data_IF_762662648088
#
_entry.id   IF_762662648088
#
_cell.length_a   1.000
_cell.length_b   1.000
_cell.length_c   1.000
_cell.angle_alpha   90.00
_cell.angle_beta   90.00
_cell.angle_gamma   90.00
#
_symmetry.space_group_name_H-M   'P 1'
#
loop_
_entity.id
_entity.type
_entity.pdbx_description
1 polymer ?
#
# COMPACT_ATOMS: atom_id res chain seq x y z
N UNK A 1 42.46 -46.38 -27.65
CA UNK A 1 41.61 -45.80 -26.84
C UNK A 1 40.02 -46.24 -27.14
N UNK A 2 39.39 -47.54 -26.81
CA UNK A 2 38.39 -48.25 -27.16
C UNK A 2 37.37 -47.68 -27.44
N UNK A 3 36.62 -48.10 -28.28
CA UNK A 3 35.04 -47.55 -28.80
C UNK A 3 33.94 -48.42 -27.92
N UNK A 4 34.98 -49.43 -26.84
CA UNK A 4 33.74 -49.99 -25.91
C UNK A 4 33.92 -49.37 -24.09
N UNK A 5 34.22 -48.09 -24.26
CA UNK A 5 34.26 -46.76 -23.33
C UNK A 5 32.70 -45.86 -23.48
N UNK A 6 32.96 -45.71 -25.05
CA UNK A 6 31.61 -45.04 -25.49
C UNK A 6 30.16 -44.92 -25.35
N UNK A 7 29.85 -46.49 -25.08
CA UNK A 7 28.49 -46.99 -24.99
C UNK A 7 28.19 -47.60 -23.28
N UNK A 8 29.12 -47.01 -22.45
CA UNK A 8 28.71 -47.00 -20.91
C UNK A 8 27.86 -46.13 -20.15
N UNK A 9 28.23 -44.82 -21.17
CA UNK A 9 27.32 -43.22 -20.54
C UNK A 9 25.99 -42.64 -21.21
N UNK A 10 25.76 -43.61 -21.69
CA UNK A 10 24.56 -43.44 -22.59
C UNK A 10 22.43 -44.17 -22.02
N UNK A 11 23.34 -45.35 -21.41
CA UNK A 11 22.10 -45.56 -20.67
C UNK A 11 21.09 -45.10 -19.56
N UNK A 12 22.15 -44.07 -18.56
CA UNK A 12 21.60 -43.43 -17.67
C UNK A 12 20.87 -42.18 -17.69
N UNK A 13 20.46 -41.55 -19.01
CA UNK A 13 19.73 -40.34 -18.98
C UNK A 13 17.97 -41.10 -18.80
N UNK A 14 17.51 -40.33 -17.84
CA UNK A 14 15.92 -40.69 -18.12
C UNK A 14 15.20 -40.08 -19.26
N UNK A 15 14.84 -41.18 -20.14
CA UNK A 15 14.17 -40.26 -21.14
C UNK A 15 13.06 -40.31 -20.85
N UNK A 16 12.43 -39.03 -21.73
CA UNK A 16 11.22 -38.09 -21.62
C UNK A 16 10.15 -38.54 -22.38
N UNK A 17 10.49 -39.53 -23.03
CA UNK A 17 9.61 -40.41 -23.90
C UNK A 17 9.13 -41.78 -22.88
N UNK A 18 10.06 -42.12 -22.02
CA UNK A 18 9.13 -43.07 -20.76
C UNK A 18 8.92 -42.79 -19.83
N UNK A 19 8.73 -41.66 -19.77
CA UNK A 19 7.87 -40.87 -18.67
C UNK A 19 6.88 -40.93 -19.40
N UNK A 20 6.50 -40.12 -20.49
CA UNK A 20 5.38 -39.85 -21.06
C UNK A 20 4.33 -40.62 -21.23
N UNK A 21 4.70 -42.50 -21.57
CA UNK A 21 4.27 -43.81 -21.88
C UNK A 21 3.92 -43.91 -20.69
N UNK A 22 4.64 -44.00 -19.63
CA UNK A 22 4.20 -44.22 -18.03
C UNK A 22 3.03 -43.25 -17.71
N UNK A 23 3.07 -42.12 -18.16
CA UNK A 23 1.76 -41.28 -17.97
C UNK A 23 0.86 -41.85 -18.22
N UNK A 24 0.71 -41.96 -19.67
CA UNK A 24 -0.19 -42.88 -20.91
C UNK A 24 -1.08 -44.19 -20.23
N UNK A 25 0.21 -44.85 -19.92
CA UNK A 25 -0.13 -46.24 -19.54
C UNK A 25 -1.39 -46.01 -18.07
N UNK A 26 -1.02 -44.85 -17.08
CA UNK A 26 -1.77 -45.09 -15.95
C UNK A 26 -2.58 -43.79 -16.03
N UNK A 27 -3.03 -43.20 -16.86
CA UNK A 27 -3.66 -42.00 -17.15
C UNK A 27 -4.86 -41.30 -16.45
N UNK A 28 -5.68 -43.14 -16.31
CA UNK A 28 -6.59 -42.88 -14.88
C UNK A 28 -6.17 -42.46 -13.83
N UNK A 29 -5.31 -42.99 -13.47
CA UNK A 29 -4.76 -42.59 -11.61
C UNK A 29 -4.20 -40.91 -11.58
N UNK A 30 -3.58 -40.86 -13.13
CA UNK A 30 -3.17 -39.21 -12.93
C UNK A 30 -4.00 -38.15 -13.10
N UNK A 31 -5.10 -38.63 -13.82
CA UNK A 31 -5.88 -37.51 -14.35
C UNK A 31 -7.18 -37.56 -13.05
N UNK A 32 -7.20 -38.75 -11.64
CA UNK A 32 -7.77 -38.83 -10.45
C UNK A 32 -7.02 -38.38 -9.54
N UNK A 33 -6.00 -38.10 -9.64
CA UNK A 33 -4.57 -37.12 -8.44
C UNK A 33 -4.85 -35.83 -9.08
N UNK A 34 -4.98 -35.39 -10.15
CA UNK A 34 -4.72 -34.07 -10.66
C UNK A 34 -6.34 -33.66 -10.44
N UNK A 35 -7.31 -34.21 -10.51
CA UNK A 35 -8.64 -34.07 -10.50
C UNK A 35 -9.42 -33.55 -8.75
N UNK A 36 -8.31 -34.77 -8.01
CA UNK A 36 -8.54 -34.67 -6.29
C UNK A 36 -7.76 -33.32 -5.66
N UNK A 37 -6.33 -33.05 -6.03
CA UNK A 37 -5.76 -31.25 -5.76
C UNK A 37 -6.49 -30.39 -6.50
N UNK A 38 -7.35 -30.07 -7.80
CA UNK A 38 -7.85 -29.46 -8.13
C UNK A 38 -9.56 -29.35 -7.19
N UNK A 39 -9.91 -30.41 -6.63
CA UNK A 39 -11.45 -30.43 -6.05
C UNK A 39 -10.79 -29.66 -4.79
N UNK A 40 -9.95 -30.39 -4.07
CA UNK A 40 -9.10 -29.85 -2.69
C UNK A 40 -9.16 -28.22 -2.99
N UNK A 41 -8.06 -27.93 -3.92
CA UNK A 41 -7.98 -25.86 -3.82
C UNK A 41 -9.46 -25.06 -4.29
N UNK A 42 -10.41 -26.32 -5.20
CA UNK A 42 -10.89 -25.70 -5.29
C UNK A 42 -12.47 -25.24 -3.57
N UNK A 43 -12.50 -26.64 -3.03
CA UNK A 43 -13.11 -26.54 -1.74
C UNK A 43 -12.22 -25.09 -1.14
N UNK A 44 -10.96 -25.14 -0.64
CA UNK A 44 -10.43 -23.90 -0.31
C UNK A 44 -10.73 -22.69 -0.79
N UNK A 45 -11.21 -22.40 -2.19
CA UNK A 45 -11.29 -21.18 -1.96
C UNK A 45 -12.89 -21.03 -2.01
N UNK A 46 -13.59 -22.27 -2.03
CA UNK A 46 -15.25 -21.95 -1.55
C UNK A 46 -14.59 -21.38 -0.18
N UNK A 47 -14.55 -21.98 0.88
CA UNK A 47 -14.01 -21.50 2.31
C UNK A 47 -14.09 -20.62 2.32
N UNK A 48 -13.09 -19.87 1.66
CA UNK A 48 -12.35 -18.53 1.47
C UNK A 48 -13.24 -17.24 1.85
N UNK A 49 -12.99 -16.59 2.80
CA UNK A 49 -14.40 -15.78 3.20
C UNK A 49 -13.63 -14.52 1.52
N UNK A 50 -15.00 -13.79 0.95
CA UNK A 50 -15.17 -12.84 0.30
C UNK A 50 -14.12 -11.76 0.56
N UNK A 51 -13.50 -10.97 -0.55
CA UNK A 51 -12.40 -9.68 0.46
C UNK A 51 -12.60 -8.96 -0.97
N UNK A 52 -13.18 -7.79 -0.65
CA UNK A 52 -13.59 -6.02 -1.61
C UNK A 52 -12.34 -5.46 -1.69
N UNK A 53 -11.91 -4.80 -2.70
CA UNK A 53 -10.37 -3.79 -2.61
C UNK A 53 -11.44 -2.44 -3.43
N UNK A 54 -11.39 -1.60 -2.47
CA UNK A 54 -11.35 -0.01 -2.54
C UNK A 54 -10.63 0.75 -3.11
N UNK A 55 -10.11 1.35 -3.57
CA UNK A 55 -8.93 2.40 -4.29
C UNK A 55 -9.46 3.96 -4.68
N UNK A 56 -8.52 4.71 -3.60
CA UNK A 56 -8.77 5.93 -4.00
C UNK A 56 -7.53 6.49 -4.69
N UNK A 57 -7.50 7.25 -5.90
CA UNK A 57 -6.48 8.06 -6.24
C UNK A 57 -6.33 9.36 -5.85
N UNK A 58 -4.92 9.81 -5.38
CA UNK A 58 -4.87 11.06 -5.10
C UNK A 58 -3.97 12.67 -6.00
N UNK A 59 -4.02 13.32 -6.04
CA UNK A 59 -2.52 13.88 -6.37
C UNK A 59 -2.01 14.75 -4.69
N UNK A 60 -1.21 14.80 -4.80
CA UNK A 60 -0.41 15.55 -4.09
C UNK A 60 -0.69 17.38 -4.41
N UNK A 61 -1.41 17.96 -3.56
CA UNK A 61 -1.09 19.45 -3.87
C UNK A 61 0.21 19.73 -3.82
N UNK A 62 0.62 21.14 -5.14
CA UNK A 62 1.72 21.20 -5.43
C UNK A 62 1.73 23.17 -4.83
N UNK A 63 0.38 23.33 -4.47
CA UNK A 63 0.36 24.93 -4.19
C UNK A 63 1.01 25.70 -3.26
N UNK A 64 2.08 26.05 -3.52
CA UNK A 64 2.70 27.01 -3.24
C UNK A 64 2.97 28.38 -3.43
N UNK A 65 2.81 29.10 -2.06
CA UNK A 65 2.70 30.53 -1.76
C UNK A 65 3.45 31.01 -2.77
N UNK A 66 3.18 31.62 -4.07
CA UNK A 66 4.53 32.13 -4.99
C UNK A 66 4.89 31.38 -6.35
N UNK A 67 4.60 30.13 -6.55
CA UNK A 67 4.45 29.52 -8.08
C UNK A 67 3.16 30.20 -8.87
N UNK A 68 2.58 31.22 -8.19
CA UNK A 68 1.66 31.60 -9.33
C UNK A 68 2.54 32.20 -10.73
N UNK A 69 1.90 32.29 -11.49
CA UNK A 69 2.78 32.63 -13.16
C UNK A 69 2.50 33.97 -13.18
N UNK A 70 2.30 34.89 -12.51
CA UNK A 70 1.91 36.30 -12.38
C UNK A 70 2.33 37.12 -11.66
N UNK A 71 3.20 37.15 -10.74
CA UNK A 71 4.33 37.75 -9.80
C UNK A 71 5.37 38.31 -10.40
N UNK A 72 6.04 39.56 -10.46
CA UNK A 72 7.39 39.82 -10.77
C UNK A 72 8.17 39.49 -10.32
N UNK A 73 8.04 38.51 -8.93
CA UNK A 73 9.57 38.11 -8.09
C UNK A 73 9.61 36.88 -9.21
N UNK A 74 8.41 35.63 -9.72
CA UNK A 74 8.56 34.66 -10.51
C UNK A 74 10.04 34.76 -11.57
N UNK A 75 9.78 35.98 -11.96
CA UNK A 75 11.29 36.41 -13.33
C UNK A 75 12.09 36.46 -12.90
N UNK A 76 12.41 37.01 -11.12
CA UNK A 76 13.56 36.93 -10.62
C UNK A 76 14.34 35.28 -9.72
N UNK A 77 12.90 34.59 -9.31
CA UNK A 77 13.54 33.43 -8.98
C UNK A 77 13.62 32.63 -10.24
N UNK A 78 13.30 32.63 -11.80
CA UNK A 78 13.60 32.04 -12.53
C UNK A 78 15.07 31.90 -13.47
N UNK A 79 15.81 33.08 -13.40
CA UNK A 79 16.64 33.43 -13.06
C UNK A 79 18.00 32.47 -12.41
N UNK A 80 17.77 32.20 -11.01
CA UNK A 80 18.35 31.86 -9.94
C UNK A 80 17.96 30.07 -10.15
N UNK A 81 16.73 29.58 -10.73
CA UNK A 81 16.63 28.28 -10.42
C UNK A 81 17.63 27.29 -10.90
N UNK A 82 18.95 27.93 -11.68
CA UNK A 82 19.90 27.34 -11.59
C UNK A 82 20.79 26.94 -10.54
N UNK A 83 20.85 27.79 -9.71
CA UNK A 83 21.38 28.00 -8.41
C UNK A 83 20.83 27.63 -7.19
N UNK A 84 19.75 27.41 -7.04
CA UNK A 84 18.27 27.03 -6.20
C UNK A 84 18.22 25.59 -6.19
N UNK A 85 18.53 24.59 -8.08
CA UNK A 85 18.69 23.12 -8.12
C UNK A 85 19.77 22.67 -7.46
N UNK A 86 20.74 23.50 -7.77
CA UNK A 86 22.33 23.21 -6.87
C UNK A 86 22.24 23.22 -5.49
N UNK A 87 21.55 24.42 -4.56
CA UNK A 87 21.24 24.67 -3.36
C UNK A 87 20.08 23.70 -2.76
N UNK A 88 19.89 22.29 -3.63
CA UNK A 88 18.57 21.66 -3.01
C UNK A 88 16.90 22.30 -3.04
N UNK A 89 17.12 23.66 -3.24
CA UNK A 89 15.59 24.11 -3.25
C UNK A 89 14.99 24.15 -3.73
N UNK A 90 15.06 23.49 -5.06
CA UNK A 90 14.17 22.89 -5.94
C UNK A 90 13.41 21.74 -5.60
N UNK A 91 13.91 20.68 -4.91
CA UNK A 91 12.69 19.81 -4.31
C UNK A 91 11.79 20.27 -3.39
N UNK A 92 10.66 21.39 -3.20
CA UNK A 92 9.86 21.62 -2.53
C UNK A 92 9.09 20.62 -2.91
N UNK A 93 8.25 20.59 -3.69
CA UNK A 93 7.38 19.64 -4.56
C UNK A 93 7.52 17.91 -4.27
N UNK A 94 8.88 17.54 -4.61
CA UNK A 94 8.90 16.04 -3.71
C UNK A 94 8.89 15.75 -2.53
N UNK A 95 9.44 17.04 -1.92
CA UNK A 95 9.69 16.70 -0.46
C UNK A 95 8.01 16.89 0.57
N UNK A 96 7.54 17.59 -0.12
CA UNK A 96 6.10 17.72 0.15
C UNK A 96 5.26 16.45 -0.21
N UNK A 97 5.28 16.03 -1.26
CA UNK A 97 4.58 14.64 -1.56
C UNK A 97 5.56 13.49 -0.67
N UNK A 98 6.66 13.80 -0.45
CA UNK A 98 7.34 12.14 0.30
C UNK A 98 6.61 12.45 1.95
N UNK A 99 6.59 13.93 2.22
CA UNK A 99 5.72 14.36 3.82
C UNK A 99 4.26 13.70 3.59
N UNK A 100 2.96 14.14 2.90
CA UNK A 100 2.00 13.82 2.46
C UNK A 100 1.62 12.20 2.58
N UNK A 101 3.00 11.44 1.97
CA UNK A 101 2.53 9.85 1.87
C UNK A 101 3.07 9.41 3.16
N UNK A 102 4.56 10.08 3.59
CA UNK A 102 4.35 9.29 4.94
C UNK A 102 3.44 9.31 6.03
N UNK A 103 2.99 10.88 5.86
CA UNK A 103 1.64 11.04 6.69
C UNK A 103 0.79 10.18 6.92
N UNK A 104 0.07 9.78 5.45
CA UNK A 104 -0.70 8.82 5.00
C UNK A 104 -0.38 7.14 5.31
N UNK A 105 1.06 6.74 5.40
CA UNK A 105 1.50 5.64 5.89
C UNK A 105 1.95 5.50 7.18
N UNK A 106 1.75 6.94 8.19
CA UNK A 106 2.21 6.51 9.35
C UNK A 106 1.47 5.73 10.06
N UNK A 107 1.99 4.93 11.62
CA UNK A 107 1.58 4.48 12.63
C UNK A 107 0.24 5.16 13.37
N UNK A 108 1.20 6.18 13.61
CA UNK A 108 0.21 7.67 14.35
C UNK A 108 -1.32 7.69 13.89
N UNK A 109 -1.17 8.06 12.33
CA UNK A 109 -2.38 8.30 11.77
C UNK A 109 -3.54 6.64 12.17
N UNK A 110 -2.65 5.44 11.45
CA UNK A 110 -3.71 4.85 11.54
C UNK A 110 -3.93 4.14 13.05
N UNK A 111 -3.30 4.47 13.81
CA UNK A 111 -3.59 3.79 15.35
C UNK A 111 -4.74 5.16 15.83
N UNK A 112 -4.30 6.26 15.32
CA UNK A 112 -5.91 7.18 16.04
C UNK A 112 -6.62 7.06 15.37
N UNK A 113 -6.62 6.57 13.68
CA UNK A 113 -7.98 6.32 13.03
C UNK A 113 -8.33 5.09 13.77
N UNK A 114 -7.78 3.99 14.14
CA UNK A 114 -8.65 2.68 14.88
C UNK A 114 -8.81 3.27 15.83
N UNK A 115 -8.03 3.98 17.17
CA UNK A 115 -9.00 4.27 18.34
C UNK A 115 -10.53 5.15 17.89
N UNK A 116 -10.24 6.21 17.22
CA UNK A 116 -11.09 7.05 17.16
C UNK A 116 -12.47 6.56 16.60
N UNK A 117 -12.53 5.41 15.73
CA UNK A 117 -13.35 4.44 14.94
C UNK A 117 -14.16 3.43 15.60
N UNK A 118 -12.93 2.95 16.68
CA UNK A 118 -13.88 1.59 17.36
C UNK A 118 -12.98 0.10 16.66
N UNK A 119 -12.50 -0.01 15.53
CA UNK A 119 -12.30 -0.59 14.71
C UNK A 119 -11.09 -1.32 15.00
N UNK A 120 -10.69 -1.54 16.75
CA UNK A 120 -10.37 -3.06 16.86
C UNK A 120 -11.40 -3.96 17.07
N UNK A 121 -12.56 -3.63 17.44
CA UNK A 121 -13.58 -5.13 17.52
C UNK A 121 -13.91 -5.12 15.97
N UNK A 122 -13.95 -4.46 15.25
CA UNK A 122 -14.28 -4.81 13.38
C UNK A 122 -13.50 -5.71 13.05
N UNK A 123 -12.01 -5.60 13.53
CA UNK A 123 -10.75 -6.13 12.94
C UNK A 123 -10.20 -7.31 13.60
N UNK A 124 -10.89 -7.85 14.40
CA UNK A 124 -11.14 -8.57 15.14
C UNK A 124 -12.32 -9.55 15.74
N UNK A 125 -13.63 -9.59 14.84
CA UNK A 125 -15.02 -9.72 15.34
C UNK A 125 -15.02 -11.23 15.52
N UNK A 126 -13.99 -11.88 15.58
CA UNK A 126 -14.15 -13.40 15.58
C UNK A 126 -14.00 -13.89 17.18
N UNK A 127 -12.65 -12.90 17.68
CA UNK A 127 -12.38 -12.83 19.16
C UNK A 127 -12.82 -11.79 20.04
N UNK A 128 -14.37 -11.25 19.60
CA UNK A 128 -14.73 -10.53 20.60
C UNK A 128 -16.19 -10.65 20.68
N UNK A 129 -17.08 -11.34 21.63
CA UNK A 129 -18.26 -11.44 22.29
C UNK A 129 -18.76 -9.90 21.99
N UNK A 130 -19.50 -9.36 20.88
CA UNK A 130 -20.54 -8.02 21.56
C UNK A 130 -21.46 -7.92 22.42
N UNK A 131 -21.98 -9.35 22.93
CA UNK A 131 -22.86 -9.29 24.08
C UNK A 131 -22.43 -9.44 25.10
N UNK A 132 -21.61 -9.79 25.08
CA UNK A 132 -20.85 -9.57 26.57
C UNK A 132 -19.53 -8.48 27.09
N UNK A 133 -19.44 -7.79 25.71
CA UNK A 133 -18.75 -6.54 25.73
C UNK A 133 -17.49 -7.28 25.83
N UNK A 134 -16.55 -8.19 25.52
CA UNK A 134 -15.56 -8.89 26.22
C UNK A 134 -14.73 -9.81 25.04
N UNK A 135 -13.57 -9.62 24.98
CA UNK A 135 -12.75 -10.27 24.71
C UNK A 135 -12.74 -12.11 24.82
N UNK A 136 -12.68 -12.64 24.26
CA UNK A 136 -13.33 -14.27 24.19
C UNK A 136 -12.13 -14.77 24.43
N UNK A 137 -10.60 -14.18 23.84
CA UNK A 137 -9.18 -14.82 24.33
C UNK A 137 -8.68 -14.76 25.92
N UNK A 138 -8.77 -15.88 26.03
CA UNK A 138 -8.28 -16.44 27.49
C UNK A 138 -6.90 -15.84 28.31
N UNK A 139 -5.94 -16.06 27.17
CA UNK A 139 -4.67 -15.71 26.89
C UNK A 139 -4.03 -14.07 26.89
N UNK A 140 -3.72 -13.42 27.54
CA UNK A 140 -3.68 -11.85 28.20
C UNK A 140 -2.49 -11.89 26.98
N UNK A 141 -1.85 -12.50 26.37
CA UNK A 141 -0.88 -12.04 25.31
C UNK A 141 -1.42 -12.48 23.98
N UNK A 142 -2.72 -12.92 24.23
CA UNK A 142 -3.10 -12.84 22.97
C UNK A 142 -4.36 -11.75 22.55
N UNK A 143 -4.43 -11.16 23.30
CA UNK A 143 -5.82 -10.03 23.25
C UNK A 143 -5.34 -9.13 22.34
N UNK A 144 -6.28 -8.57 21.45
CA UNK A 144 -6.07 -7.57 20.29
C UNK A 144 -5.91 -6.57 21.49
N UNK A 145 -4.79 -5.95 20.82
CA UNK A 145 -4.24 -4.36 21.18
C UNK A 145 -4.32 -3.36 19.61
N UNK A 146 -4.26 -2.49 20.10
CA UNK A 146 -4.05 -1.36 19.44
C UNK A 146 -3.15 -1.05 18.31
N UNK A 147 -1.97 -1.40 18.73
CA UNK A 147 -0.05 -1.62 18.41
C UNK A 147 -0.92 -2.77 16.87
N UNK A 148 -0.99 -4.17 17.69
CA UNK A 148 -1.54 -5.43 16.62
C UNK A 148 -2.38 -5.14 15.72
N UNK A 149 -3.74 -4.34 16.02
CA UNK A 149 -4.45 -3.82 14.94
C UNK A 149 -3.99 -2.84 13.76
N UNK A 150 -3.30 -2.12 13.92
CA UNK A 150 -2.16 -0.70 13.24
C UNK A 150 -1.53 -1.78 12.44
N UNK A 151 -0.55 -2.68 13.08
CA UNK A 151 0.34 -3.23 12.25
C UNK A 151 -0.58 -4.21 11.30
N UNK A 152 -1.61 -5.30 11.78
CA UNK A 152 -2.11 -6.00 10.88
C UNK A 152 -3.23 -4.86 9.66
N UNK A 153 -3.61 -3.69 9.67
CA UNK A 153 -4.20 -3.07 8.97
C UNK A 153 -3.18 -2.47 8.11
N UNK A 154 -2.00 -2.14 8.18
CA UNK A 154 -0.98 -1.57 7.56
C UNK A 154 -0.25 -2.70 6.15
N UNK A 155 -0.27 -3.73 6.79
CA UNK A 155 0.18 -5.04 6.13
C UNK A 155 -0.73 -5.82 5.25
N UNK A 156 -2.03 -5.80 5.49
CA UNK A 156 -3.12 -6.64 5.24
C UNK A 156 -4.22 -6.18 4.91
N UNK A 157 -4.35 -4.44 5.13
CA UNK A 157 -5.44 -4.03 4.91
C UNK A 157 -5.71 -3.00 3.94
N UNK A 158 -4.78 -1.73 4.39
CA UNK A 158 -4.22 -0.60 3.61
C UNK A 158 -2.83 -0.60 3.23
N UNK A 159 -2.77 -0.79 1.49
CA UNK A 159 -1.51 -0.31 0.18
C UNK A 159 -1.25 0.82 0.11
N UNK A 160 -0.16 1.66 0.47
CA UNK A 160 -0.54 2.83 -0.53
C UNK A 160 1.11 2.62 -1.35
N UNK A 161 0.03 3.30 -3.19
CA UNK A 161 1.49 3.04 -3.73
C UNK A 161 1.74 4.89 -4.55
N UNK A 162 2.77 4.98 -4.77
CA UNK A 162 2.88 5.89 -5.48
C UNK A 162 3.44 5.62 -6.79
N UNK A 163 3.02 6.09 -7.99
CA UNK A 163 3.22 5.98 -9.41
C UNK A 163 4.25 7.35 -9.65
N UNK A 164 5.59 6.42 -10.28
CA UNK A 164 6.69 7.26 -10.45
C UNK A 164 6.66 8.62 -11.96
N UNK A 165 5.64 8.66 -12.73
CA UNK A 165 5.74 8.62 -13.62
C UNK A 165 4.64 9.99 -13.55
N UNK A 166 3.65 9.75 -12.67
CA UNK A 166 2.66 10.96 -12.86
C UNK A 166 2.61 11.59 -11.49
N UNK A 167 3.32 10.93 -10.66
CA UNK A 167 3.32 11.31 -8.85
C UNK A 167 2.37 11.19 -8.35
N UNK A 168 0.98 10.54 -9.06
CA UNK A 168 -0.16 10.49 -8.23
C UNK A 168 -0.12 9.19 -6.97
N UNK A 169 -0.39 9.39 -6.11
CA UNK A 169 -0.67 8.51 -5.16
C UNK A 169 -2.40 7.56 -5.08
N UNK A 170 -1.93 6.25 -4.67
CA UNK A 170 -2.82 5.42 -5.22
C UNK A 170 -3.27 4.62 -3.52
N UNK A 171 -4.13 4.71 -2.59
CA UNK A 171 -4.61 4.29 -1.45
C UNK A 171 -5.81 2.85 -1.92
N UNK A 172 -4.93 1.91 -1.38
CA UNK A 172 -6.25 0.87 -1.64
C UNK A 172 -6.21 0.31 -0.03
N UNK A 173 -7.64 -0.52 -0.15
CA UNK A 173 -8.10 -1.09 1.19
C UNK A 173 -8.58 -2.11 0.31
N UNK A 174 -8.66 -3.58 1.58
CA UNK A 174 -9.09 -4.86 1.22
C UNK A 174 -9.91 -4.88 2.51
N UNK A 175 -11.22 -5.13 1.78
CA UNK A 175 -11.93 -5.76 3.61
C UNK A 175 -12.50 -6.59 3.31
N UNK A 176 -13.26 -7.36 4.31
CA UNK A 176 -14.58 -8.39 3.28
C UNK A 176 -16.26 -7.47 3.63
N UNK A 177 -16.17 -6.01 3.66
CA UNK A 177 -17.38 -5.31 3.49
C UNK A 177 -16.86 -4.44 2.81
N UNK A 178 -17.34 -4.62 1.46
CA UNK A 178 -17.44 -3.33 0.44
C UNK A 178 -17.22 -1.70 0.53
N UNK A 179 -18.30 -1.37 1.39
CA UNK A 179 -18.57 -0.28 2.25
C UNK A 179 -17.64 0.42 2.95
N UNK A 180 -17.01 -0.85 4.06
CA UNK A 180 -16.22 -0.39 4.55
C UNK A 180 -14.87 0.01 4.11
N UNK A 181 -14.63 -0.56 3.39
CA UNK A 181 -13.30 -0.63 2.69
C UNK A 181 -13.33 0.76 2.01
N UNK A 182 -14.13 1.15 1.04
CA UNK A 182 -14.61 2.37 0.34
C UNK A 182 -14.67 3.97 1.14
N UNK A 183 -14.74 3.34 2.61
CA UNK A 183 -15.28 4.21 3.98
C UNK A 183 -13.74 4.68 4.28
N UNK A 184 -13.44 3.63 4.38
CA UNK A 184 -11.70 3.51 5.71
C UNK A 184 -10.64 4.04 4.60
N UNK A 185 -10.85 4.10 2.78
CA UNK A 185 -9.88 4.94 2.31
C UNK A 185 -10.38 6.20 2.22
N UNK A 186 -11.48 6.93 2.08
CA UNK A 186 -11.73 8.16 2.05
C UNK A 186 -11.21 8.80 3.38
N UNK A 187 -11.75 7.96 4.50
CA UNK A 187 -11.32 8.59 6.19
C UNK A 187 -9.95 9.08 5.99
N UNK A 188 -9.37 7.95 5.62
CA UNK A 188 -7.70 7.83 5.82
C UNK A 188 -6.93 9.21 5.30
N UNK A 189 -7.70 9.46 3.85
CA UNK A 189 -7.44 10.02 3.14
C UNK A 189 -7.28 12.10 3.64
N UNK A 190 -8.84 11.96 4.15
CA UNK A 190 -9.58 13.08 5.02
C UNK A 190 -8.68 13.59 5.98
N UNK A 191 -8.28 12.70 7.08
CA UNK A 191 -7.50 12.50 7.72
C UNK A 191 -5.91 12.79 7.53
N UNK A 192 -5.71 12.47 7.09
CA UNK A 192 -4.15 13.12 6.28
C UNK A 192 -4.47 14.54 5.80
N UNK A 193 -5.02 14.93 5.29
CA UNK A 193 -5.54 16.52 4.91
C UNK A 193 -5.61 17.33 6.45
N UNK A 194 -6.60 16.77 7.25
CA UNK A 194 -6.78 17.69 8.49
C UNK A 194 -5.37 17.21 9.32
N UNK A 195 -4.69 16.43 9.49
CA UNK A 195 -3.55 16.30 10.61
C UNK A 195 -2.71 17.63 9.64
N UNK A 196 -2.04 17.42 8.31
CA UNK A 196 -1.00 18.32 7.60
C UNK A 196 -1.54 19.96 7.21
N UNK A 197 -2.97 20.00 7.31
CA UNK A 197 -3.93 21.33 7.31
C UNK A 197 -3.73 22.05 8.92
N UNK A 198 -3.92 21.50 9.92
CA UNK A 198 -3.72 21.45 11.44
C UNK A 198 -2.15 21.61 11.58
N UNK A 199 -1.51 20.77 11.24
CA UNK A 199 0.09 20.95 11.31
C UNK A 199 0.75 22.78 10.59
N UNK A 200 0.23 22.63 9.68
CA UNK A 200 0.60 23.70 8.77
C UNK A 200 -0.15 25.45 9.31
N UNK A 201 -1.32 25.03 9.71
CA UNK A 201 -1.63 26.60 10.69
C UNK A 201 -1.15 26.72 11.84
N UNK A 202 -1.07 25.55 12.89
CA UNK A 202 -0.25 25.96 14.10
C UNK A 202 1.30 26.34 13.61
N UNK A 203 1.94 25.83 12.71
CA UNK A 203 3.41 25.82 12.36
C UNK A 203 3.74 27.75 12.11
N UNK A 204 2.30 28.58 10.81
CA UNK A 204 2.37 29.57 10.54
C UNK A 204 2.24 30.31 11.87
N UNK A 205 1.00 29.95 12.08
CA UNK A 205 0.64 30.83 13.11
C UNK A 205 1.67 31.35 14.58
N UNK A 206 2.63 29.91 14.78
CA UNK A 206 4.16 30.28 15.62
C UNK A 206 5.11 31.31 15.52
N UNK A 207 5.05 31.01 13.50
CA UNK A 207 5.94 31.63 13.06
C UNK A 207 5.53 33.62 12.78
N UNK A 208 4.03 33.40 12.73
CA UNK A 208 4.01 35.19 12.61
C UNK A 208 4.05 35.57 14.45
N UNK A 209 3.41 34.43 15.07
CA UNK A 209 3.72 35.29 16.71
C UNK A 209 5.32 35.93 17.03
N UNK A 210 6.21 34.93 15.87
CA UNK A 210 7.47 35.10 16.73
C UNK A 210 8.11 36.30 15.62
N UNK A 211 7.90 36.24 14.45
CA UNK A 211 8.74 37.42 13.46
C UNK A 211 7.50 38.67 14.13
N UNK A 212 6.58 38.67 14.30
CA UNK A 212 5.58 40.20 15.22
C UNK A 212 6.76 40.73 16.27
N UNK A 213 6.90 39.49 16.57
CA UNK A 213 8.25 40.43 18.18
C UNK A 213 9.29 40.67 17.50
N UNK A 214 9.84 39.52 17.06
CA UNK A 214 11.36 40.74 16.18
C UNK A 214 11.14 41.97 15.22
N UNK A 215 10.14 41.60 14.65
CA UNK A 215 9.81 42.93 13.33
C UNK A 215 9.87 44.55 14.70
N UNK A 216 9.10 43.94 15.93
CA UNK A 216 9.48 45.36 16.99
C UNK A 216 10.43 45.68 17.80
N UNK A 217 11.47 44.60 17.63
CA UNK A 217 12.48 44.64 18.41
C UNK A 217 13.95 44.78 16.77
N UNK A 218 14.05 45.31 16.35
CA UNK A 218 14.70 45.82 15.21
C UNK A 218 14.07 46.76 14.13
N UNK A 219 15.58 48.18 14.56
CA UNK A 219 15.48 49.37 13.78
C UNK A 219 16.20 49.60 12.75
N UNK A 220 16.07 48.61 11.90
CA UNK A 220 16.77 48.64 11.06
C UNK A 220 16.16 48.11 9.41
N UNK A 221 15.92 48.97 9.04
CA UNK A 221 14.61 49.39 7.60
C UNK A 221 14.88 48.40 6.71
N UNK A 222 15.76 47.97 6.24
CA UNK A 222 16.50 46.47 5.64
C UNK A 222 15.90 44.87 6.10
N UNK A 223 16.01 44.70 7.29
CA UNK A 223 15.34 43.83 8.11
C UNK A 223 13.92 43.53 8.67
N UNK A 224 13.11 44.90 8.73
CA UNK A 224 12.10 44.95 9.19
C UNK A 224 11.43 44.97 8.18
N UNK A 225 11.82 45.12 6.60
CA UNK A 225 11.09 45.02 5.23
C UNK A 225 11.42 43.76 5.23
N UNK A 226 12.41 42.67 5.40
CA UNK A 226 12.64 41.11 5.59
C UNK A 226 11.49 40.74 6.10
N UNK A 227 11.67 40.73 7.22
CA UNK A 227 10.65 40.57 7.91
C UNK A 227 9.15 40.30 7.73
N UNK A 228 9.03 41.43 6.99
CA UNK A 228 7.64 41.38 6.66
C UNK A 228 7.03 40.71 5.28
N UNK A 229 7.78 40.63 4.34
CA UNK A 229 8.00 39.88 3.24
C UNK A 229 7.51 37.91 3.85
N UNK A 230 8.64 37.82 4.97
CA UNK A 230 8.24 35.96 5.50
C UNK A 230 7.05 36.09 5.99
N UNK A 231 6.39 37.49 6.77
CA UNK A 231 5.13 37.67 7.91
C UNK A 231 3.75 37.44 6.61
N UNK A 232 4.20 38.16 5.52
CA UNK A 232 3.06 37.81 4.01
C UNK A 232 2.96 36.57 3.75
N UNK A 233 3.92 35.93 3.48
CA UNK A 233 4.18 34.49 3.32
C UNK A 233 3.61 33.34 4.10
N UNK A 234 3.82 33.91 5.49
CA UNK A 234 3.35 32.84 6.43
C UNK A 234 2.10 33.12 6.34
N UNK A 235 1.19 34.16 6.97
CA UNK A 235 -0.11 34.46 6.69
C UNK A 235 -0.68 34.37 5.06
N UNK A 236 0.04 33.92 3.98
CA UNK A 236 -0.59 33.45 2.86
C UNK A 236 -1.05 31.87 3.29
N UNK A 237 0.14 31.49 4.13
CA UNK A 237 0.28 29.86 3.69
C UNK A 237 -1.25 29.59 4.73
N UNK A 238 -1.13 30.00 5.95
CA UNK A 238 -2.05 30.06 7.09
C UNK A 238 -3.87 29.86 6.26
N UNK A 239 -3.99 31.23 5.54
CA UNK A 239 -4.92 31.53 5.28
C UNK A 239 -5.12 30.24 4.26
N UNK A 240 -4.59 30.02 2.97
CA UNK A 240 -4.42 28.69 2.08
C UNK A 240 -5.09 27.26 2.94
N UNK A 241 -4.31 27.18 3.85
CA UNK A 241 -4.64 26.00 4.86
C UNK A 241 -5.97 25.97 5.48
N UNK A 242 -6.48 26.96 6.03
CA UNK A 242 -7.58 27.14 6.50
C UNK A 242 -8.91 27.30 5.23
N UNK A 243 -8.60 27.60 4.01
CA UNK A 243 -9.33 27.64 2.85
C UNK A 243 -9.97 26.32 2.20
N UNK A 244 -9.29 25.29 2.50
CA UNK A 244 -8.60 24.03 1.52
C UNK A 244 -8.78 22.90 2.51
N UNK A 245 -9.96 21.95 2.19
CA UNK A 245 -10.73 20.65 2.58
C UNK A 245 -9.30 19.68 2.00
N UNK A 246 -8.92 19.81 1.28
CA UNK A 246 -8.29 19.26 0.39
C UNK A 246 -6.53 19.83 -0.20
N UNK A 247 -6.22 20.12 1.50
CA UNK A 247 -4.90 20.89 1.88
C UNK A 247 -3.34 20.44 0.94
N UNK A 248 -3.62 18.82 1.78
CA UNK A 248 -2.28 17.78 0.84
C UNK A 248 -2.48 16.94 -0.13
N UNK A 249 -3.57 16.32 -0.24
CA UNK A 249 -3.94 15.27 -1.51
C UNK A 249 -5.61 16.21 -1.50
N UNK A 250 -5.42 16.20 -3.12
CA UNK A 250 -6.04 16.36 -3.77
C UNK A 250 -7.05 15.06 -4.24
N UNK A 251 -8.35 14.92 -3.85
CA UNK A 251 -8.87 13.72 -4.62
C UNK A 251 -9.54 14.27 -5.82
N UNK A 252 -8.71 12.54 -6.69
CA UNK A 252 -9.02 12.64 -8.38
C UNK A 252 -9.98 11.63 -8.55
N UNK A 253 -9.92 10.95 -7.65
CA UNK A 253 -10.80 9.26 -7.96
C UNK A 253 -11.43 9.22 -6.15
N UNK A 254 -12.34 9.16 -5.85
CA UNK A 254 -12.92 9.02 -4.76
C UNK A 254 -12.82 7.16 -4.87
N UNK A 255 -12.79 6.60 -3.42
CA UNK A 255 -12.83 5.44 -3.23
C UNK A 255 -14.64 5.40 -3.73
N UNK A 256 -15.04 4.20 -4.29
CA UNK A 256 -16.32 3.32 -4.03
C UNK A 256 -16.75 1.96 -3.59
N UNK A 257 -17.41 1.93 -3.24
CA UNK A 257 -17.74 0.46 -2.77
C UNK A 257 -17.98 -0.31 -4.15
N UNK A 258 -16.77 -2.01 -3.97
CA UNK A 258 -16.83 -2.26 -5.39
C UNK A 258 -18.06 -3.16 -5.07
N UNK A 259 -18.71 -3.80 -6.59
CA UNK A 259 -19.74 -4.86 -6.56
C UNK A 259 -19.33 -5.85 -6.63
N UNK A 260 -18.03 -6.01 -7.07
CA UNK A 260 -17.17 -7.20 -7.59
C UNK A 260 -16.39 -7.76 -6.70
N UNK A 261 -16.03 -8.69 -5.89
CA UNK A 261 -15.66 -9.34 -5.10
C UNK A 261 -14.07 -9.47 -5.75
N UNK A 262 -12.92 -9.12 -4.62
CA UNK A 262 -11.05 -8.95 -5.20
C UNK A 262 -10.72 -10.44 -5.25
N UNK A 263 -11.00 -11.18 -4.15
CA UNK A 263 -10.48 -12.57 -4.05
C UNK A 263 -11.52 -13.43 -3.07
N UNK A 264 -11.12 -15.12 -2.75
CA UNK A 264 -10.71 -14.94 -4.21
C UNK A 264 -11.04 -15.56 -5.79
N UNK A 265 -10.34 -15.58 -6.44
CA UNK A 265 -10.42 -16.19 -7.77
C UNK A 265 -10.61 -17.37 -7.52
N UNK A 266 -11.84 -17.91 -7.78
CA UNK A 266 -12.24 -19.44 -7.66
C UNK A 266 -11.51 -20.22 -8.62
N UNK A 267 -11.59 -19.71 -10.14
CA UNK A 267 -11.34 -20.52 -11.13
C UNK A 267 -9.54 -20.26 -11.16
N UNK A 268 -8.93 -19.31 -10.79
CA UNK A 268 -7.56 -19.04 -10.90
C UNK A 268 -6.58 -19.94 -9.44
N UNK A 269 -7.53 -20.44 -8.36
CA UNK A 269 -6.63 -21.00 -7.28
C UNK A 269 -7.64 -22.90 -8.05
N UNK A 270 -8.66 -22.93 -8.43
CA UNK A 270 -8.46 -24.12 -9.21
C UNK A 270 -7.67 -24.38 -10.23
N UNK A 271 -7.33 -23.73 -10.98
CA UNK A 271 -6.40 -23.73 -12.09
C UNK A 271 -5.12 -24.02 -11.46
N UNK A 272 -4.74 -23.24 -10.38
CA UNK A 272 -3.34 -23.64 -9.69
C UNK A 272 -3.12 -25.27 -9.24
N UNK A 273 -4.31 -24.99 -8.77
CA UNK A 273 -4.15 -27.07 -7.74
C UNK A 273 -3.93 -27.76 -8.78
N UNK A 274 -4.58 -27.87 -9.83
CA UNK A 274 -5.03 -28.69 -11.53
C UNK A 274 -3.24 -29.12 -11.92
N UNK A 275 -3.17 -27.63 -11.83
CA UNK A 275 -1.25 -27.46 -12.13
C UNK A 275 -0.64 -28.39 -11.30
N UNK A 276 -1.06 -27.88 -10.10
CA UNK A 276 0.49 -28.67 -9.29
C UNK A 276 -0.15 -30.23 -8.95
N UNK A 277 -1.10 -30.40 -8.77
CA UNK A 277 -1.55 -31.86 -9.38
C UNK A 277 -0.75 -32.79 -10.53
N UNK A 278 -0.30 -31.69 -11.54
CA UNK A 278 0.00 -32.17 -12.43
C UNK A 278 1.89 -32.59 -12.54
N UNK A 279 2.51 -31.49 -12.10
CA UNK A 279 3.36 -31.36 -11.51
C UNK A 279 3.76 -32.39 -10.51
N UNK A 280 3.02 -32.99 -9.59
CA UNK A 280 3.50 -34.04 -8.61
C UNK A 280 3.03 -35.22 -9.44
N UNK A 281 2.45 -35.15 -10.07
CA UNK A 281 2.56 -36.73 -11.08
C UNK A 281 3.67 -36.95 -11.99
N UNK A 282 4.08 -35.79 -12.50
CA UNK A 282 5.32 -36.04 -13.56
C UNK A 282 6.49 -36.01 -12.79
N UNK A 283 6.71 -35.49 -10.83
CA UNK A 283 7.78 -35.97 -10.40
C UNK A 283 7.51 -37.43 -9.92
N UNK A 284 6.38 -37.36 -9.77
CA UNK A 284 6.44 -39.18 -9.53
C UNK A 284 6.94 -40.03 -10.78
N UNK A 285 6.45 -39.80 -11.61
CA UNK A 285 7.06 -40.40 -12.67
C UNK A 285 8.02 -40.42 -12.95
N UNK A 286 9.26 -39.44 -12.84
CA UNK A 286 10.14 -39.46 -13.25
C UNK A 286 11.28 -40.28 -12.16
N UNK A 287 10.92 -40.07 -10.59
CA UNK A 287 11.53 -40.75 -9.20
C UNK A 287 11.26 -42.08 -9.80
N UNK A 288 9.86 -42.82 -10.20
CA UNK A 288 9.20 -43.86 -10.36
C UNK A 288 10.07 -44.45 -11.57
N UNK A 289 10.55 -44.09 -12.32
CA UNK A 289 11.57 -44.83 -13.75
C UNK A 289 12.91 -44.09 -13.61
N UNK A 290 13.63 -43.49 -12.60
CA UNK A 290 14.96 -43.26 -12.18
C UNK A 290 14.98 -44.52 -11.07
N UNK A 291 14.19 -44.67 -10.23
CA UNK A 291 13.93 -46.04 -9.44
C UNK A 291 13.99 -47.19 -10.03
N UNK A 292 13.51 -47.39 -11.08
CA UNK A 292 13.26 -48.52 -11.82
C UNK A 292 14.49 -49.02 -12.45
N UNK A 293 15.59 -48.14 -12.72
CA UNK A 293 16.41 -48.48 -13.62
C UNK A 293 17.84 -48.58 -12.70
N UNK A 294 17.21 -48.42 -11.19
CA UNK A 294 18.85 -48.35 -10.14
C UNK A 294 18.37 -49.57 -9.71
N UNK A 295 17.45 -50.79 -9.73
CA UNK A 295 16.96 -51.64 -9.87
C UNK A 295 17.48 -52.97 -10.58
#
# INVERSE_FOLDING_TARGET
MDAKTRTLIQDDEVSLKEVVRLLQRRKWRVGLVVLAFGAVAALVAWFTPNTYRATIIVAVSTNTPGSGQGSGLGAVVSQFSGLASLAGLAMGGDSRRAESVAVLQSEALTEDYIRDNHLLQILYADEWDAKAQRWTVTNPQKVPTVWKATQRFKRSIANVTTESKTGLVTLTVTWYDAKLAAKWANDLVARTNDRLRSKAIVESERNIAYLNVEAARTDVVGVKTAIYSILQSEISKAMLARGSDEYALKVVDPAVAPELKYSPQRTLWTAIGLFAGMLICVTWAFVSVAWSKAR
#
